data_IF_071034584137
#
_entry.id   IF_071034584137
#
_cell.length_a   1.000
_cell.length_b   1.000
_cell.length_c   1.000
_cell.angle_alpha   90.00
_cell.angle_beta   90.00
_cell.angle_gamma   90.00
#
_symmetry.space_group_name_H-M   'P 1'
#
loop_
_entity.id
_entity.type
_entity.pdbx_description
1 polymer ?
#
# COMPACT_ATOMS: atom_id res chain seq x y z
N UNK A 1 10.76 5.33 -0.38
CA UNK A 1 10.85 6.80 -1.01
C UNK A 1 9.91 7.23 -0.32
N UNK A 2 9.76 8.71 0.30
CA UNK A 2 8.68 9.48 0.65
C UNK A 2 9.32 10.82 0.59
N UNK A 3 8.33 11.85 -0.38
CA UNK A 3 8.60 13.08 -0.51
C UNK A 3 7.67 14.48 -0.51
N UNK A 4 8.42 14.86 -0.08
CA UNK A 4 7.41 16.65 0.51
C UNK A 4 6.36 16.56 -1.30
N UNK A 5 5.24 16.45 -1.13
CA UNK A 5 4.69 17.26 -2.46
C UNK A 5 4.61 19.34 -2.90
N UNK A 6 4.89 19.24 -2.20
CA UNK A 6 4.73 20.88 -2.11
C UNK A 6 6.38 21.76 -1.37
N UNK A 7 7.24 20.53 -0.71
CA UNK A 7 8.56 21.07 -0.56
C UNK A 7 9.77 20.50 -1.17
N UNK A 8 11.16 20.78 -1.06
CA UNK A 8 12.34 20.47 -1.63
C UNK A 8 12.82 19.08 -0.60
N UNK A 9 12.14 18.42 0.03
CA UNK A 9 12.37 17.57 0.43
C UNK A 9 12.14 15.96 0.94
N UNK A 10 13.70 15.55 -0.03
CA UNK A 10 13.09 14.12 -0.31
C UNK A 10 13.81 12.76 0.65
N UNK A 11 13.18 11.95 1.43
CA UNK A 11 13.31 11.17 2.12
C UNK A 11 13.64 9.98 1.63
N UNK A 12 14.75 9.09 1.69
CA UNK A 12 14.88 7.62 1.36
C UNK A 12 15.13 6.84 2.59
N UNK A 13 15.03 5.66 2.56
CA UNK A 13 15.60 4.72 3.27
C UNK A 13 16.08 3.17 2.44
N UNK A 14 17.19 2.67 2.88
CA UNK A 14 17.78 1.77 2.92
C UNK A 14 17.58 0.15 3.20
N UNK A 15 18.06 -0.87 2.88
CA UNK A 15 18.43 -2.12 3.37
C UNK A 15 19.37 -1.96 4.43
N UNK A 16 20.15 -1.40 4.47
CA UNK A 16 21.39 -1.03 5.72
C UNK A 16 20.67 -0.55 7.13
N UNK A 17 19.51 -0.13 6.53
CA UNK A 17 18.58 0.49 7.77
C UNK A 17 19.03 1.98 7.99
N UNK A 18 19.48 2.84 6.92
CA UNK A 18 19.42 3.89 6.62
C UNK A 18 18.08 4.73 5.98
N UNK A 19 18.03 6.12 6.77
CA UNK A 19 17.05 7.15 6.42
C UNK A 19 18.00 8.21 5.75
N UNK A 20 18.07 8.60 4.58
CA UNK A 20 18.75 9.55 4.39
C UNK A 20 17.41 11.01 3.86
N UNK A 21 17.82 12.16 4.91
CA UNK A 21 17.04 13.40 4.23
C UNK A 21 17.83 14.25 3.26
N UNK A 22 17.25 14.44 2.18
CA UNK A 22 17.94 15.65 1.09
C UNK A 22 16.97 16.69 0.79
N UNK A 23 17.59 17.63 0.62
CA UNK A 23 16.65 18.97 0.20
C UNK A 23 17.09 19.27 -1.31
N UNK A 24 16.73 19.13 -2.28
CA UNK A 24 16.48 19.40 -3.52
C UNK A 24 16.24 20.87 -3.75
N UNK A 25 17.25 20.99 -5.11
CA UNK A 25 17.18 22.67 -5.37
C UNK A 25 16.62 22.92 -6.80
N UNK A 26 15.48 23.50 -6.96
CA UNK A 26 14.86 23.58 -8.00
C UNK A 26 15.12 25.40 -8.21
N UNK A 27 15.84 24.85 -9.39
CA UNK A 27 16.30 26.40 -10.50
C UNK A 27 15.69 26.53 -11.25
N UNK A 28 15.05 27.69 -12.25
CA UNK A 28 15.02 27.89 -13.79
C UNK A 28 13.62 26.77 -14.29
N UNK A 29 12.97 25.96 -13.26
CA UNK A 29 12.27 25.17 -14.41
C UNK A 29 13.17 23.28 -14.34
N UNK A 30 13.85 23.57 -13.57
CA UNK A 30 14.83 22.21 -13.35
C UNK A 30 15.57 21.86 -11.83
N UNK A 31 15.36 20.73 -11.81
CA UNK A 31 15.86 20.25 -10.52
C UNK A 31 17.96 20.07 -10.82
N UNK A 32 18.07 21.27 -9.91
CA UNK A 32 19.29 21.54 -9.95
C UNK A 32 20.26 21.02 -9.39
N UNK A 33 20.43 20.09 -7.96
CA UNK A 33 20.92 19.38 -7.28
C UNK A 33 20.30 18.78 -5.99
N UNK A 34 20.65 17.86 -5.57
CA UNK A 34 20.46 17.06 -3.65
C UNK A 34 21.02 17.44 -3.10
N UNK A 35 21.50 18.20 -2.05
CA UNK A 35 22.04 18.14 -0.60
C UNK A 35 21.12 16.63 0.12
N UNK A 36 22.33 16.11 0.64
CA UNK A 36 22.05 15.37 2.33
C UNK A 36 22.53 16.32 3.20
N UNK A 37 21.32 16.48 3.67
CA UNK A 37 21.25 17.03 5.26
C UNK A 37 21.54 16.34 6.32
N UNK A 38 20.88 15.12 6.12
CA UNK A 38 21.39 14.00 7.03
C UNK A 38 20.87 12.23 6.55
N UNK A 39 21.97 11.70 7.10
CA UNK A 39 22.18 10.10 7.15
C UNK A 39 21.84 9.77 8.51
N UNK A 40 20.71 8.86 9.26
CA UNK A 40 20.53 8.75 10.18
C UNK A 40 20.52 7.19 10.29
N UNK A 41 20.52 6.66 11.51
CA UNK A 41 20.35 4.71 11.39
C UNK A 41 19.11 4.56 12.16
N UNK A 42 18.23 3.67 11.53
CA UNK A 42 16.95 3.13 12.31
C UNK A 42 17.01 1.92 12.62
N UNK A 43 18.44 1.21 13.10
CA UNK A 43 18.66 -0.32 13.12
C UNK A 43 18.74 -1.11 12.21
N UNK A 44 17.76 -1.52 11.06
CA UNK A 44 17.54 -2.88 10.31
C UNK A 44 16.96 -1.94 9.17
N UNK A 45 16.66 -2.95 7.64
CA UNK A 45 15.82 -2.34 6.75
C UNK A 45 14.96 -1.71 6.69
N UNK A 46 15.10 -0.61 6.03
CA UNK A 46 13.49 0.10 6.20
C UNK A 46 12.51 -0.10 5.04
N UNK A 47 11.43 -0.87 5.53
CA UNK A 47 10.58 -1.64 4.59
C UNK A 47 9.23 -0.30 4.19
N UNK A 48 9.11 0.68 5.33
CA UNK A 48 8.36 1.68 4.82
C UNK A 48 8.73 3.12 5.30
N UNK A 49 7.73 4.05 4.71
CA UNK A 49 8.17 5.45 5.16
C UNK A 49 7.06 6.06 4.72
N UNK A 50 6.14 6.81 5.87
CA UNK A 50 4.54 7.48 5.51
C UNK A 50 5.16 8.81 6.25
N UNK A 51 4.85 10.31 5.63
CA UNK A 51 4.63 11.40 6.23
C UNK A 51 3.34 11.66 6.87
N UNK A 52 3.66 12.91 7.89
CA UNK A 52 2.66 12.99 8.22
C UNK A 52 1.83 14.45 7.66
N UNK A 53 -0.01 14.18 7.49
CA UNK A 53 -0.28 15.29 6.46
C UNK A 53 0.38 16.64 6.78
N UNK A 54 0.52 17.01 7.96
CA UNK A 54 1.28 17.99 8.27
C UNK A 54 2.57 18.65 7.99
N UNK A 55 3.31 17.38 7.74
CA UNK A 55 4.91 17.02 7.39
C UNK A 55 5.79 17.29 8.22
N UNK A 56 4.85 17.80 9.33
CA UNK A 56 6.24 17.97 10.66
C UNK A 56 6.89 16.19 11.42
N UNK A 57 5.95 15.16 10.64
CA UNK A 57 6.93 14.01 11.32
C UNK A 57 6.79 12.76 10.74
N UNK A 58 7.77 12.13 10.43
CA UNK A 58 7.96 11.09 9.77
C UNK A 58 7.92 9.69 10.46
N UNK A 59 6.79 8.34 9.99
CA UNK A 59 6.97 7.37 10.81
C UNK A 59 7.87 6.63 9.55
N UNK A 60 8.98 5.84 10.28
CA UNK A 60 9.71 4.63 9.58
C UNK A 60 9.33 3.41 10.16
N UNK A 61 8.69 2.20 9.23
CA UNK A 61 8.68 0.79 9.45
C UNK A 61 9.61 0.15 9.10
N UNK A 62 10.55 -0.76 10.12
CA UNK A 62 11.80 -1.23 10.11
C UNK A 62 11.23 -2.83 10.21
N UNK A 63 12.13 -3.96 9.99
CA UNK A 63 11.54 -5.28 10.11
C UNK A 63 11.54 -5.61 11.91
N UNK A 64 12.06 -4.29 12.94
CA UNK A 64 12.46 -4.82 14.25
C UNK A 64 11.60 -3.69 15.24
N UNK A 65 11.37 -2.80 14.04
CA UNK A 65 10.72 -1.47 15.11
C UNK A 65 9.50 -0.55 14.35
N UNK A 66 9.01 -0.01 14.65
CA UNK A 66 7.93 1.65 13.84
C UNK A 66 8.55 2.92 15.45
N UNK A 67 9.42 3.57 14.47
CA UNK A 67 10.17 4.97 14.76
C UNK A 67 9.28 6.08 14.05
N UNK A 68 8.90 6.93 15.03
CA UNK A 68 8.16 7.92 15.27
C UNK A 68 9.27 9.28 14.87
N UNK A 69 9.50 10.02 13.94
CA UNK A 69 10.61 11.28 14.01
C UNK A 69 10.17 11.82 13.69
N UNK A 70 10.74 13.57 14.22
CA UNK A 70 10.29 14.84 14.16
C UNK A 70 11.13 15.45 13.09
N UNK A 71 10.41 15.82 11.91
CA UNK A 71 11.17 16.20 10.82
C UNK A 71 11.82 18.15 10.45
N UNK A 72 11.37 19.11 11.40
CA UNK A 72 11.89 19.95 12.06
C UNK A 72 13.12 19.76 12.77
N UNK A 73 13.65 19.04 13.77
CA UNK A 73 14.72 18.41 14.46
C UNK A 73 15.64 17.15 13.78
N UNK A 74 14.75 16.95 12.85
CA UNK A 74 15.65 15.67 12.62
C UNK A 74 15.44 14.18 13.50
N UNK A 75 15.22 14.58 14.75
CA UNK A 75 15.67 13.44 15.27
C UNK A 75 14.05 12.17 15.80
N UNK A 76 14.54 10.98 16.03
CA UNK A 76 13.76 9.96 16.48
C UNK A 76 12.60 11.01 18.09
N UNK A 77 11.96 10.75 18.25
CA UNK A 77 10.76 11.00 18.92
C UNK A 77 10.58 9.58 19.89
N UNK A 78 9.92 8.86 19.45
CA UNK A 78 9.50 7.37 19.61
C UNK A 78 9.99 6.43 19.14
N UNK A 79 10.12 5.00 19.91
CA UNK A 79 9.72 4.07 19.38
C UNK A 79 9.09 2.85 19.88
N UNK A 80 8.42 1.98 19.40
CA UNK A 80 8.09 0.95 19.28
C UNK A 80 8.74 -0.43 18.58
N UNK A 81 8.87 -1.19 19.55
CA UNK A 81 9.74 -2.79 19.24
C UNK A 81 8.78 -3.56 18.96
N UNK A 82 8.95 -4.33 18.01
CA UNK A 82 8.15 -5.53 17.31
C UNK A 82 8.65 -6.91 17.06
N UNK A 83 8.06 -7.69 17.80
CA UNK A 83 8.13 -8.87 18.02
C UNK A 83 8.77 -9.48 16.47
N UNK A 84 9.66 -9.99 16.33
CA UNK A 84 9.87 -10.67 14.53
C UNK A 84 8.75 -11.65 14.22
N UNK A 85 8.18 -12.42 14.82
CA UNK A 85 6.59 -13.15 14.36
C UNK A 85 5.87 -12.04 13.61
N UNK A 86 5.58 -10.76 14.17
CA UNK A 86 4.68 -10.00 13.49
C UNK A 86 5.45 -9.17 12.20
N UNK A 87 6.28 -9.31 11.60
CA UNK A 87 7.62 -8.41 11.08
C UNK A 87 6.78 -8.54 9.36
N UNK A 88 6.08 -9.93 8.87
CA UNK A 88 6.19 -9.65 7.32
C UNK A 88 4.11 -9.07 7.08
N UNK A 89 3.32 -8.52 8.04
CA UNK A 89 2.88 -8.28 7.08
C UNK A 89 2.08 -7.29 7.79
N UNK A 90 3.31 -6.05 8.63
CA UNK A 90 3.09 -4.69 8.85
C UNK A 90 3.20 -3.81 8.03
N UNK A 91 2.57 -3.05 7.68
CA UNK A 91 2.54 -1.36 6.75
C UNK A 91 1.46 -0.64 7.40
N UNK A 92 1.96 0.87 7.09
CA UNK A 92 1.29 1.76 7.91
C UNK A 92 0.59 2.60 6.90
N UNK A 93 -0.63 3.11 6.90
CA UNK A 93 -1.57 4.03 6.19
C UNK A 93 -1.34 5.21 6.89
N UNK A 94 -1.86 6.26 6.52
CA UNK A 94 -2.72 7.76 6.90
C UNK A 94 -4.14 7.25 7.38
N UNK A 95 -4.26 7.58 8.26
CA UNK A 95 -6.04 7.53 8.77
C UNK A 95 -6.45 8.56 7.39
N UNK A 96 -7.43 8.29 6.87
CA UNK A 96 -7.99 9.56 5.90
C UNK A 96 -8.76 10.76 6.36
N UNK A 97 -9.74 9.86 7.65
CA UNK A 97 -10.74 10.94 7.76
C UNK A 97 -9.94 12.03 8.81
N UNK A 98 -8.95 11.92 9.24
CA UNK A 98 -8.30 12.43 10.85
C UNK A 98 -6.49 12.13 10.44
N UNK A 99 -6.59 13.87 10.39
CA UNK A 99 -5.25 13.81 10.14
C UNK A 99 -3.92 14.14 11.16
N UNK A 100 -4.87 14.02 12.36
CA UNK A 100 -3.73 13.62 13.62
C UNK A 100 -3.40 12.05 13.43
N UNK A 101 -3.44 11.23 12.86
CA UNK A 101 -3.78 9.90 13.39
C UNK A 101 -3.17 9.27 12.33
N UNK A 102 -2.75 7.87 12.34
CA UNK A 102 -2.23 7.10 11.05
C UNK A 102 -2.47 5.45 11.63
N UNK A 103 -2.30 4.82 10.51
CA UNK A 103 -3.02 3.07 11.11
C UNK A 103 -1.80 2.04 11.21
N UNK A 104 -1.72 1.26 11.74
CA UNK A 104 -0.72 0.16 11.74
C UNK A 104 -1.27 -1.27 11.16
N UNK A 105 -1.73 -1.27 9.96
CA UNK A 105 -1.89 -2.83 9.93
C UNK A 105 -0.94 -4.11 10.16
N UNK A 106 -0.99 -4.66 10.86
CA UNK A 106 -0.19 -6.18 11.83
C UNK A 106 -1.10 -7.12 11.85
N UNK A 107 -0.83 -8.26 10.95
CA UNK A 107 -1.46 -9.18 10.16
C UNK A 107 -3.06 -9.27 9.93
N UNK A 108 -4.19 -9.68 10.85
CA UNK A 108 -5.34 -9.51 10.91
C UNK A 108 -6.02 -8.51 11.92
N UNK A 109 -5.27 -7.26 11.72
CA UNK A 109 -5.58 -6.46 12.86
C UNK A 109 -4.96 -4.83 12.72
N UNK A 110 -5.73 -4.17 13.09
CA UNK A 110 -4.72 -2.59 12.65
C UNK A 110 -5.26 -1.70 13.79
N UNK A 111 -4.41 -1.12 14.37
CA UNK A 111 -3.81 -0.23 15.71
C UNK A 111 -3.70 0.95 14.94
N UNK A 112 -4.52 2.07 15.09
CA UNK A 112 -4.45 3.86 14.93
C UNK A 112 -4.16 4.11 16.52
N UNK A 113 -2.74 5.07 15.79
CA UNK A 113 -1.47 5.65 16.75
C UNK A 113 -1.88 7.37 16.78
N UNK A 114 -1.81 8.27 17.30
CA UNK A 114 -1.61 9.34 17.34
C UNK A 114 0.02 10.22 16.67
N UNK A 115 0.41 10.86 15.33
CA UNK A 115 1.20 11.55 14.65
C UNK A 115 1.99 12.54 16.07
N UNK A 116 1.53 12.88 17.20
CA UNK A 116 1.56 13.72 18.00
C UNK A 116 2.87 12.96 18.97
N UNK A 117 2.47 12.00 19.19
CA UNK A 117 3.33 11.14 20.18
C UNK A 117 3.65 9.72 20.45
N UNK A 118 2.96 8.89 19.13
CA UNK A 118 2.70 7.42 18.95
C UNK A 118 2.50 7.00 20.08
N UNK A 119 1.34 7.54 20.59
CA UNK A 119 0.64 6.95 21.78
C UNK A 119 -0.91 5.95 20.66
N UNK A 120 -1.20 4.75 21.10
CA UNK A 120 -2.44 4.33 20.98
C UNK A 120 -3.59 5.18 20.96
N UNK A 121 -4.61 5.53 20.20
CA UNK A 121 -5.83 6.02 20.46
C UNK A 121 -6.42 5.08 20.91
N UNK A 122 -7.20 5.66 21.77
CA UNK A 122 -8.27 4.93 22.77
C UNK A 122 -9.34 4.26 22.42
N UNK A 123 -9.82 4.51 21.02
CA UNK A 123 -10.40 3.86 19.89
C UNK A 123 -9.79 2.00 19.69
N UNK A 124 -8.78 2.30 19.94
CA UNK A 124 -8.18 0.69 20.16
C UNK A 124 -7.70 0.17 18.97
N UNK A 125 -7.80 -1.44 19.03
CA UNK A 125 -7.53 -1.88 17.93
C UNK A 125 -8.87 -3.15 17.12
N UNK A 126 -8.47 -2.81 15.95
CA UNK A 126 -9.74 -3.18 14.77
C UNK A 126 -9.62 -4.63 14.37
N UNK A 127 -10.12 -5.72 14.43
CA UNK A 127 -9.88 -7.03 13.72
C UNK A 127 -10.57 -6.81 12.45
N UNK A 128 -9.50 -7.37 11.20
CA UNK A 128 -9.72 -7.30 10.02
C UNK A 128 -10.39 -8.49 9.73
N UNK A 129 -11.63 -8.61 9.10
CA UNK A 129 -11.92 -9.44 8.12
C UNK A 129 -11.15 -9.45 6.86
N UNK A 130 -10.95 -10.37 5.56
CA UNK A 130 -10.28 -10.77 4.58
C UNK A 130 -11.32 -11.12 4.07
N UNK A 131 -12.04 -10.86 2.93
CA UNK A 131 -12.87 -11.18 1.94
C UNK A 131 -11.96 -12.50 1.19
N UNK A 132 -12.45 -13.57 0.88
CA UNK A 132 -11.88 -15.13 0.64
C UNK A 132 -12.17 -16.18 1.12
N UNK A 133 -12.35 -17.03 0.32
CA UNK A 133 -12.31 -18.60 1.23
C UNK A 133 -10.56 -19.20 1.54
N UNK A 134 -10.03 -18.30 0.62
CA UNK A 134 -8.62 -18.97 1.02
C UNK A 134 -7.56 -18.77 2.62
N UNK A 135 -6.97 -19.64 3.00
CA UNK A 135 -6.56 -19.73 4.21
C UNK A 135 -6.22 -18.27 4.49
N UNK A 136 -5.87 -17.65 6.10
CA UNK A 136 -5.04 -16.43 6.03
C UNK A 136 -3.88 -16.44 5.28
N UNK A 137 -3.16 -15.55 4.74
CA UNK A 137 -1.96 -15.70 4.12
C UNK A 137 -0.99 -15.83 5.11
N UNK A 138 -0.26 -16.95 5.56
CA UNK A 138 0.90 -16.93 6.47
C UNK A 138 2.43 -16.08 6.23
N UNK A 139 2.74 -15.66 4.71
CA UNK A 139 3.51 -15.37 4.60
C UNK A 139 3.56 -14.36 3.23
N UNK A 140 2.98 -13.17 3.44
CA UNK A 140 3.11 -12.29 2.24
C UNK A 140 4.27 -12.04 1.96
N UNK A 141 4.47 -12.09 0.34
CA UNK A 141 6.17 -11.44 -0.34
C UNK A 141 6.07 -9.84 -0.53
N UNK A 142 4.74 -9.67 -0.77
CA UNK A 142 4.56 -8.28 -1.09
C UNK A 142 2.93 -8.29 -0.65
N UNK A 143 3.12 -7.17 0.03
CA UNK A 143 1.51 -6.03 0.42
C UNK A 143 1.95 -4.58 0.49
N UNK A 144 0.93 -4.24 -0.39
CA UNK A 144 0.46 -2.56 -0.34
C UNK A 144 -0.51 -2.23 -0.37
N UNK A 145 -0.82 -0.85 0.47
CA UNK A 145 -2.11 -0.37 0.84
C UNK A 145 -1.72 0.90 0.29
N UNK A 146 -3.38 1.56 -0.14
CA UNK A 146 -3.98 2.38 -0.20
C UNK A 146 -4.61 3.11 0.16
N UNK A 147 -5.36 4.34 0.68
CA UNK A 147 -6.31 4.51 1.44
C UNK A 147 -6.65 6.15 1.10
N UNK A 148 -7.89 6.45 0.68
CA UNK A 148 -8.42 7.78 0.62
C UNK A 148 -10.07 7.80 1.61
N UNK A 149 -11.05 9.29 1.71
CA UNK A 149 -11.63 9.27 2.58
C UNK A 149 -12.90 8.37 1.98
N UNK A 150 -12.80 7.20 1.26
CA UNK A 150 -13.85 6.77 0.28
C UNK A 150 -13.51 5.54 1.14
N UNK A 151 -12.37 4.64 0.68
CA UNK A 151 -11.79 3.29 0.81
C UNK A 151 -10.60 2.66 1.03
N UNK A 152 -9.97 1.93 2.55
CA UNK A 152 -8.40 1.24 1.99
C UNK A 152 -9.01 0.08 1.65
N UNK A 153 -8.04 -0.05 0.48
CA UNK A 153 -7.55 -1.00 -0.58
C UNK A 153 -6.38 -1.59 -0.12
N UNK A 154 -6.31 -3.08 0.58
CA UNK A 154 -4.96 -3.37 0.65
C UNK A 154 -4.78 -4.86 -0.28
N UNK A 155 -3.68 -5.14 -0.95
CA UNK A 155 -3.16 -5.92 -2.25
C UNK A 155 -2.45 -6.91 -1.09
N UNK A 156 -2.40 -8.25 -1.02
CA UNK A 156 -1.31 -9.01 -0.41
C UNK A 156 -0.92 -10.18 -1.67
N UNK A 157 0.05 -10.19 -1.99
CA UNK A 157 0.91 -11.46 -2.42
C UNK A 157 1.57 -12.66 -2.06
N UNK A 158 0.70 -13.60 -1.89
CA UNK A 158 1.48 -14.89 -1.18
C UNK A 158 1.69 -15.89 -2.20
N UNK A 159 2.80 -16.54 -2.00
CA UNK A 159 3.11 -17.92 -3.07
C UNK A 159 2.24 -18.70 -3.08
N UNK A 160 1.11 -19.25 -2.31
CA UNK A 160 1.07 -20.27 -2.21
C UNK A 160 -0.51 -20.06 -2.89
N UNK A 161 -1.22 -18.52 -2.35
CA UNK A 161 -2.42 -18.80 -2.33
C UNK A 161 -2.89 -17.86 -3.66
N UNK A 162 -1.65 -16.91 -3.67
CA UNK A 162 -1.68 -15.81 -5.10
C UNK A 162 -1.87 -14.29 -4.65
N UNK A 163 -2.65 -13.28 -5.35
CA UNK A 163 -2.92 -12.10 -5.06
C UNK A 163 -4.23 -12.24 -4.25
N UNK A 164 -4.19 -11.37 -3.30
CA UNK A 164 -5.59 -11.08 -2.70
C UNK A 164 -5.64 -9.53 -2.90
N UNK A 165 -6.95 -9.12 -2.97
CA UNK A 165 -7.28 -7.75 -2.88
C UNK A 165 -8.19 -7.74 -1.98
N UNK A 166 -8.32 -6.77 -0.69
CA UNK A 166 -9.31 -6.24 0.28
C UNK A 166 -9.56 -5.16 -0.23
N UNK A 167 -10.72 -4.79 0.41
CA UNK A 167 -11.15 -3.00 0.02
C UNK A 167 -12.24 -3.02 1.38
N UNK A 168 -11.74 -2.12 2.20
CA UNK A 168 -12.94 -1.18 3.76
C UNK A 168 -13.59 -0.05 3.33
N UNK A 169 -14.79 0.32 3.33
CA UNK A 169 -14.88 1.51 3.83
C UNK A 169 -14.47 2.08 4.65
N UNK A 170 -13.59 3.25 4.17
CA UNK A 170 -12.76 4.34 5.61
C UNK A 170 -13.46 4.58 6.96
N UNK A 171 -14.81 4.81 6.77
CA UNK A 171 -15.88 4.93 7.91
C UNK A 171 -15.58 3.62 8.88
N UNK A 172 -15.47 2.37 8.22
CA UNK A 172 -15.04 1.21 9.13
C UNK A 172 -13.99 1.16 10.12
N UNK A 173 -13.06 1.90 9.94
CA UNK A 173 -11.99 2.78 10.84
C UNK A 173 -12.03 3.60 12.04
N UNK A 174 -13.26 4.10 11.86
CA UNK A 174 -13.73 5.26 12.79
C UNK A 174 -14.69 4.89 13.94
N UNK A 175 -14.94 3.50 13.88
CA UNK A 175 -15.72 2.61 14.84
C UNK A 175 -15.99 1.94 15.66
N UNK A 176 -14.66 1.94 16.09
CA UNK A 176 -13.48 1.46 16.98
C UNK A 176 -13.82 1.35 18.81
N UNK A 177 -15.12 1.04 19.10
CA UNK A 177 -15.30 1.56 20.57
C UNK A 177 -15.08 0.28 21.64
N UNK A 178 -15.35 -0.07 23.03
CA UNK A 178 -15.17 -0.79 24.25
C UNK A 178 -15.29 -2.01 23.23
N UNK A 179 -16.50 -2.33 22.17
CA UNK A 179 -16.42 -3.66 21.79
C UNK A 179 -15.46 -4.02 21.11
N UNK A 180 -15.18 -5.06 20.91
CA UNK A 180 -14.67 -5.78 19.16
C UNK A 180 -15.22 -5.63 18.07
N UNK A 181 -15.23 -4.46 17.14
CA UNK A 181 -15.32 -3.87 15.91
C UNK A 181 -14.67 -4.32 15.04
N UNK A 182 -15.22 -6.14 14.21
CA UNK A 182 -14.08 -6.19 13.22
C UNK A 182 -14.78 -5.62 11.58
N UNK A 183 -13.39 -4.97 11.03
CA UNK A 183 -13.61 -4.43 10.00
C UNK A 183 -13.94 -5.23 8.59
N UNK A 184 -15.62 -4.93 7.72
CA UNK A 184 -16.00 -6.14 7.01
C UNK A 184 -15.55 -5.42 5.54
N UNK A 185 -14.75 -6.20 4.64
CA UNK A 185 -14.64 -5.54 3.35
C UNK A 185 -15.94 -5.80 2.53
N UNK A 186 -15.70 -4.56 1.34
CA UNK A 186 -16.45 -4.83 0.50
C UNK A 186 -16.52 -6.32 -0.54
N UNK A 187 -17.39 -6.64 -0.67
CA UNK A 187 -17.90 -8.19 -1.39
C UNK A 187 -17.79 -8.26 -2.96
N UNK A 188 -17.32 -9.19 -3.54
CA UNK A 188 -17.48 -9.37 -4.95
C UNK A 188 -16.03 -8.73 -5.51
N UNK A 189 -14.95 -8.17 -4.66
CA UNK A 189 -14.30 -7.73 -5.09
C UNK A 189 -12.80 -8.80 -5.62
N UNK A 190 -12.87 -10.08 -5.25
CA UNK A 190 -12.22 -11.18 -5.01
C UNK A 190 -11.50 -11.34 -6.69
N UNK A 191 -12.46 -11.25 -7.72
CA UNK A 191 -12.11 -11.34 -8.94
C UNK A 191 -10.86 -10.82 -9.49
N UNK A 192 -11.12 -9.48 -8.31
CA UNK A 192 -9.83 -8.51 -9.45
C UNK A 192 -8.59 -9.31 -8.68
N UNK A 193 -8.93 -9.75 -7.99
CA UNK A 193 -7.18 -10.88 -7.83
C UNK A 193 -6.34 -11.72 -9.43
N UNK A 194 -7.12 -11.77 -10.54
CA UNK A 194 -6.91 -12.33 -11.62
C UNK A 194 -5.83 -11.52 -12.68
N UNK A 195 -6.11 -10.27 -12.18
CA UNK A 195 -5.60 -9.23 -13.64
C UNK A 195 -4.71 -8.17 -12.31
N UNK A 196 -5.20 -8.26 -11.40
CA UNK A 196 -4.21 -6.93 -10.94
C UNK A 196 -3.01 -7.10 -10.50
N UNK A 197 -1.94 -6.72 -10.77
CA UNK A 197 -0.48 -6.96 -10.62
C UNK A 197 0.19 -6.30 -9.57
N UNK A 198 -0.01 -4.90 -9.59
CA UNK A 198 -0.01 -3.56 -8.06
C UNK A 198 -1.02 -2.85 -8.65
N UNK A 199 -1.43 -2.08 -7.27
CA UNK A 199 -1.92 -0.89 -6.92
C UNK A 199 -0.89 0.32 -6.94
N UNK A 200 -1.89 1.54 -8.11
CA UNK A 200 -1.06 2.62 -7.83
C UNK A 200 -2.05 3.68 -7.11
N UNK A 201 -3.45 3.86 -7.64
CA UNK A 201 -4.27 5.18 -6.45
C UNK A 201 -5.26 4.75 -6.55
N UNK A 202 -6.12 5.35 -5.34
CA UNK A 202 -7.08 5.32 -5.40
C UNK A 202 -8.68 6.81 -5.56
N UNK A 203 -9.02 6.93 -6.47
CA UNK A 203 -10.09 8.13 -6.89
C UNK A 203 -11.11 8.14 -6.30
N UNK A 204 -11.66 8.47 -5.34
CA UNK A 204 -12.89 8.47 -4.80
C UNK A 204 -13.50 6.41 -4.72
N UNK A 205 -14.27 5.76 -5.19
CA UNK A 205 -14.18 4.72 -5.85
C UNK A 205 -13.61 3.87 -6.82
N UNK A 206 -12.75 4.79 -7.17
CA UNK A 206 -12.13 4.02 -8.60
C UNK A 206 -10.40 3.49 -8.39
N UNK A 207 -10.23 2.53 -8.22
CA UNK A 207 -9.02 1.74 -8.01
C UNK A 207 -8.24 1.74 -9.31
N UNK A 208 -6.73 2.73 -9.62
CA UNK A 208 -6.19 3.11 -10.08
C UNK A 208 -4.78 1.76 -10.19
N UNK A 209 -4.73 0.79 -11.10
CA UNK A 209 -3.65 -0.29 -10.89
C UNK A 209 -2.85 -0.87 -12.23
N UNK A 210 -1.81 -1.08 -11.94
CA UNK A 210 -1.24 -1.90 -12.75
C UNK A 210 -2.09 -3.39 -13.16
N UNK A 211 -1.91 -3.87 -13.90
CA UNK A 211 -2.53 -5.22 -14.49
C UNK A 211 -1.30 -6.11 -15.07
N UNK A 212 -1.59 -7.30 -14.38
CA UNK A 212 -0.60 -8.42 -14.36
C UNK A 212 0.14 -8.30 -15.82
N UNK A 213 -0.73 -7.87 -17.15
CA UNK A 213 -0.37 -7.66 -17.97
C UNK A 213 0.59 -6.39 -18.63
N UNK A 214 0.62 -5.56 -17.80
CA UNK A 214 1.61 -3.90 -17.56
C UNK A 214 0.59 -3.21 -18.09
N UNK A 215 -0.56 -3.25 -18.38
CA UNK A 215 -1.77 -2.50 -18.14
C UNK A 215 -1.76 -1.38 -17.33
N UNK A 216 -1.66 0.10 -17.31
CA UNK A 216 -2.51 0.85 -16.19
C UNK A 216 -3.93 0.91 -16.78
N UNK A 217 -4.65 0.19 -15.33
CA UNK A 217 -5.99 -0.12 -15.74
C UNK A 217 -6.45 0.66 -14.54
N UNK A 218 -7.99 0.82 -14.56
CA UNK A 218 -8.97 1.44 -13.60
C UNK A 218 -10.54 0.81 -13.51
N UNK A 219 -10.76 0.13 -12.20
CA UNK A 219 -11.92 0.02 -11.97
C UNK A 219 -12.75 0.52 -11.25
N UNK A 220 -14.19 0.65 -10.86
CA UNK A 220 -15.34 1.46 -9.95
C UNK A 220 -15.41 0.48 -8.89
N UNK A 221 -14.41 0.18 -7.89
CA UNK A 221 -14.67 -0.70 -6.77
C UNK A 221 -16.51 -0.62 -6.37
N UNK A 222 -17.11 0.25 -6.44
CA UNK A 222 -18.68 0.44 -5.95
C UNK A 222 -19.47 -0.42 -7.07
N UNK A 223 -19.05 -0.89 -8.48
CA UNK A 223 -20.00 -1.18 -9.68
C UNK A 223 -19.32 -2.97 -9.98
N UNK A 224 -17.75 -2.72 -9.39
CA UNK A 224 -17.09 -4.19 -10.15
C UNK A 224 -17.79 -5.58 -9.93
N UNK A 225 -18.34 -5.74 -8.93
CA UNK A 225 -18.89 -6.97 -8.62
C UNK A 225 -20.16 -7.20 -9.50
N UNK A 226 -20.84 -6.40 -10.11
CA UNK A 226 -21.65 -6.44 -11.05
C UNK A 226 -21.25 -6.54 -12.78
N UNK A 227 -20.47 -6.04 -13.10
CA UNK A 227 -20.17 -5.33 -14.31
C UNK A 227 -18.98 -6.37 -14.70
N UNK A 228 -17.66 -6.66 -13.66
CA UNK A 228 -16.64 -7.42 -14.12
C UNK A 228 -15.91 -7.09 -15.09
N UNK A 229 -15.84 -5.18 -14.80
CA UNK A 229 -15.79 -4.39 -16.07
C UNK A 229 -14.35 -3.70 -15.45
N UNK A 230 -13.28 -3.96 -16.48
CA UNK A 230 -12.00 -3.27 -16.06
C UNK A 230 -11.37 -2.60 -17.18
N UNK A 231 -11.02 -1.28 -16.91
CA UNK A 231 -10.80 -0.46 -18.05
C UNK A 231 -9.63 -0.37 -18.18
N UNK A 232 -8.69 -0.84 -19.40
CA UNK A 232 -7.16 -0.73 -19.58
C UNK A 232 -6.96 0.72 -20.15
N UNK A 233 -6.04 1.74 -19.91
CA UNK A 233 -5.96 3.05 -20.41
C UNK A 233 -5.09 3.08 -21.77
N UNK A 234 -3.43 2.49 -21.09
CA UNK A 234 -2.32 2.43 -21.77
C UNK A 234 -1.26 1.30 -21.10
N UNK A 235 -0.37 0.91 -22.01
CA UNK A 235 0.75 0.10 -21.67
C UNK A 235 1.91 0.23 -21.51
N UNK A 236 2.91 0.12 -20.02
CA UNK A 236 3.67 0.32 -19.62
C UNK A 236 5.25 -0.76 -19.96
N UNK A 237 5.95 -0.33 -20.70
CA UNK A 237 7.29 -1.38 -20.62
C UNK A 237 7.56 -2.05 -19.48
N UNK A 238 8.39 -3.33 -19.68
CA UNK A 238 8.96 -3.99 -18.58
C UNK A 238 9.69 -3.49 -17.81
N UNK A 239 10.61 -2.48 -18.33
CA UNK A 239 11.99 -1.53 -17.56
C UNK A 239 11.04 -0.71 -16.74
N UNK A 240 10.07 -0.54 -16.75
CA UNK A 240 9.37 0.19 -15.57
C UNK A 240 8.85 -0.46 -14.61
N UNK A 241 8.96 -1.46 -14.69
CA UNK A 241 8.07 -2.94 -13.45
C UNK A 241 9.79 -3.22 -12.41
N UNK A 242 9.59 -3.55 -11.68
CA UNK A 242 10.28 -4.22 -10.62
C UNK A 242 10.17 -5.64 -10.66
N UNK A 243 11.52 -5.97 -10.45
CA UNK A 243 11.43 -7.79 -10.41
C UNK A 243 10.53 -8.21 -9.78
N UNK A 244 9.73 -7.67 -8.85
CA UNK A 244 8.78 -8.19 -8.22
C UNK A 244 7.12 -7.69 -8.31
N UNK A 245 7.20 -7.21 -9.75
CA UNK A 245 6.13 -7.10 -10.15
C UNK A 245 5.49 -5.37 -9.86
N UNK A 246 5.99 -4.73 -8.97
CA UNK A 246 5.76 -3.52 -8.25
C UNK A 246 6.64 -2.44 -9.65
N UNK A 247 5.52 -0.93 -9.43
CA UNK A 247 6.09 0.02 -9.87
C UNK A 247 6.37 1.28 -9.04
N UNK A 248 7.12 2.12 -9.46
CA UNK A 248 7.09 3.48 -8.68
C UNK A 248 6.52 4.55 -9.17
N UNK A 249 5.22 4.44 -8.54
CA UNK A 249 4.19 5.43 -9.22
C UNK A 249 3.54 6.45 -8.16
N UNK A 250 3.30 7.24 -8.75
CA UNK A 250 2.31 8.47 -8.06
C UNK A 250 1.49 9.21 -9.14
N UNK A 251 -0.13 9.31 -8.45
CA UNK A 251 -0.39 10.34 -9.01
C UNK A 251 -0.15 11.96 -8.46
N UNK A 252 -0.60 12.24 -9.31
CA UNK A 252 -0.44 14.15 -9.29
C UNK A 252 -2.21 14.67 -8.63
N UNK A 253 -1.73 15.73 -7.98
CA UNK A 253 -3.15 16.17 -7.98
C UNK A 253 -3.79 16.82 -9.18
N UNK A 254 -3.07 16.77 -9.97
CA UNK A 254 -3.33 17.36 -11.81
C UNK A 254 -4.04 16.27 -12.35
N UNK A 255 -3.84 15.14 -11.57
CA UNK A 255 -4.09 13.70 -12.51
C UNK A 255 -3.08 13.24 -13.40
N UNK A 256 -1.58 13.60 -12.78
CA UNK A 256 -1.05 13.20 -13.83
C UNK A 256 -0.53 11.71 -13.06
N UNK A 257 0.30 10.88 -14.01
CA UNK A 257 0.86 10.18 -13.24
C UNK A 257 2.25 10.11 -13.83
N UNK A 258 2.94 9.97 -12.43
CA UNK A 258 4.38 9.93 -12.72
C UNK A 258 4.98 8.08 -12.46
N UNK A 259 5.99 7.71 -13.11
CA UNK A 259 6.98 7.05 -13.06
C UNK A 259 8.05 7.06 -13.30
N UNK A 260 8.60 6.63 -12.05
CA UNK A 260 10.24 6.22 -12.23
C UNK A 260 10.73 4.93 -12.39
N UNK A 261 11.48 5.23 -13.34
CA UNK A 261 12.08 3.74 -13.58
C UNK A 261 13.89 3.99 -13.13
N UNK A 262 14.35 3.33 -13.73
CA UNK A 262 15.81 3.64 -12.96
C UNK A 262 16.65 4.62 -13.79
N UNK A 263 16.54 5.28 -14.98
CA UNK A 263 17.16 6.29 -15.84
C UNK A 263 16.32 7.41 -15.84
N UNK A 264 14.65 7.73 -16.20
CA UNK A 264 13.80 8.26 -16.67
C UNK A 264 12.74 8.53 -15.23
N UNK A 265 12.29 9.72 -14.70
CA UNK A 265 11.09 9.77 -14.77
C UNK A 265 10.32 10.22 -16.36
N UNK A 266 9.18 9.83 -16.14
CA UNK A 266 7.78 9.91 -17.11
C UNK A 266 6.40 10.30 -16.77
N UNK A 267 6.01 11.54 -17.03
CA UNK A 267 4.70 11.58 -16.63
C UNK A 267 3.81 11.62 -17.81
N UNK A 268 2.77 10.85 -17.65
CA UNK A 268 1.25 10.63 -18.45
C UNK A 268 0.77 11.46 -17.92
N UNK A 269 -0.22 12.24 -18.96
CA UNK A 269 -1.00 13.55 -18.57
C UNK A 269 -2.11 12.83 -19.64
N UNK A 270 -3.18 12.83 -19.11
CA UNK A 270 -4.51 12.72 -19.81
C UNK A 270 -5.09 11.10 -19.85
N UNK A 271 -4.59 10.47 -19.25
CA UNK A 271 -4.19 9.06 -19.27
C UNK A 271 -5.96 8.29 -19.14
N UNK A 272 -6.63 8.97 -18.29
CA UNK A 272 -7.99 8.61 -18.45
C UNK A 272 -8.95 8.59 -19.71
N UNK A 273 -8.77 9.80 -19.95
CA UNK A 273 -9.19 9.59 -21.41
C UNK A 273 -9.67 8.90 -22.11
N UNK A 274 -9.13 7.69 -23.23
CA UNK A 274 -9.11 7.09 -23.58
C UNK A 274 -8.72 5.25 -22.92
N UNK A 275 -9.84 4.22 -22.71
CA UNK A 275 -9.52 2.92 -22.34
C UNK A 275 -9.71 1.79 -23.47
N UNK A 276 -9.46 1.04 -23.23
CA UNK A 276 -10.13 -0.72 -23.73
C UNK A 276 -11.08 -1.39 -23.01
N UNK A 277 -11.76 -1.75 -22.98
CA UNK A 277 -12.66 -2.65 -21.83
C UNK A 277 -12.15 -4.28 -22.14
N UNK A 278 -11.67 -4.31 -20.75
CA UNK A 278 -11.57 -5.52 -20.80
C UNK A 278 -12.44 -6.50 -19.63
N UNK A 279 -13.55 -7.10 -20.36
CA UNK A 279 -14.41 -8.21 -19.45
C UNK A 279 -13.46 -9.33 -19.14
N UNK A 280 -14.03 -9.15 -17.46
CA UNK A 280 -13.53 -10.69 -16.61
C UNK A 280 -14.76 -11.61 -17.23
N UNK A 281 -14.63 -12.19 -18.46
CA UNK A 281 -15.61 -13.26 -19.01
C UNK A 281 -15.46 -14.27 -17.82
N UNK A 282 -16.30 -15.37 -17.55
CA UNK A 282 -16.42 -16.50 -16.35
C UNK A 282 -15.28 -16.35 -15.60
N UNK A 283 -14.97 -15.95 -14.40
CA UNK A 283 -14.63 -15.95 -13.19
C UNK A 283 -14.80 -17.12 -12.78
N UNK A 284 -14.79 -18.38 -12.97
CA UNK A 284 -15.50 -19.52 -12.27
C UNK A 284 -14.68 -19.77 -11.21
N UNK A 285 -15.00 -19.24 -10.07
CA UNK A 285 -14.93 -18.71 -8.73
C UNK A 285 -14.69 -20.64 -8.07
N UNK A 286 -15.78 -21.43 -8.05
CA UNK A 286 -15.64 -22.50 -7.51
C UNK A 286 -14.55 -23.17 -8.62
N UNK A 287 -14.43 -23.15 -9.89
CA UNK A 287 -13.50 -24.35 -10.90
C UNK A 287 -12.07 -23.77 -10.07
N UNK A 288 -11.39 -22.46 -9.65
CA UNK A 288 -10.71 -22.32 -9.17
C UNK A 288 -10.18 -22.77 -7.91
N UNK A 289 -11.26 -22.93 -6.71
CA UNK A 289 -11.42 -23.73 -6.06
C UNK A 289 -11.04 -25.14 -6.03
N UNK A 290 -11.59 -25.70 -6.97
CA UNK A 290 -11.47 -27.24 -6.98
C UNK A 290 -9.89 -27.29 -7.20
N UNK A 291 -9.25 -26.27 -8.35
CA UNK A 291 -7.95 -26.70 -8.30
C UNK A 291 -7.29 -26.50 -6.89
N UNK A 292 -6.90 -25.53 -6.04
CA UNK A 292 -6.71 -25.82 -4.36
C UNK A 292 -7.28 -26.64 -3.62
N UNK A 293 -8.37 -27.46 -4.08
CA UNK A 293 -8.95 -28.19 -2.87
C UNK A 293 -7.78 -29.61 -3.44
N UNK A 294 -7.72 -29.84 -4.61
CA UNK A 294 -6.95 -31.19 -5.29
C UNK A 294 -5.56 -30.61 -5.02
N UNK A 295 -5.09 -29.61 -4.47
CA UNK A 295 -3.30 -29.69 -4.78
C UNK A 295 -3.15 -29.92 -3.05
N UNK A 296 -2.23 -30.86 -2.82
CA UNK A 296 -1.84 -30.90 -1.35
C UNK A 296 -0.69 -30.43 -1.27
N UNK A 297 -1.20 -28.74 -0.62
CA UNK A 297 0.08 -27.95 -0.49
C UNK A 297 0.80 -28.50 1.29
N UNK A 298 2.24 -29.35 0.61
CA UNK A 298 3.38 -29.21 1.80
C UNK A 298 4.01 -28.35 1.96
N UNK A 299 4.22 -27.80 3.34
CA UNK A 299 5.27 -26.84 3.49
C UNK A 299 5.73 -27.13 5.17
N UNK A 300 6.94 -27.47 5.54
CA UNK A 300 7.53 -27.74 6.45
C UNK A 300 6.74 -28.90 7.35
N UNK A 301 6.47 -30.07 6.42
CA UNK A 301 5.64 -31.24 7.60
C UNK A 301 4.73 -31.40 8.26
N UNK A 302 3.90 -30.34 7.74
CA UNK A 302 2.66 -30.44 8.49
C UNK A 302 1.69 -30.06 7.48
N UNK A 303 0.57 -30.48 7.40
CA UNK A 303 -0.49 -30.22 6.49
C UNK A 303 -1.30 -29.35 6.82
N UNK A 304 -1.65 -28.41 5.89
CA UNK A 304 -2.55 -27.41 6.64
C UNK A 304 -4.01 -28.24 6.38
N UNK A 305 -4.55 -28.17 7.18
CA UNK A 305 -6.03 -28.52 7.29
C UNK A 305 -7.19 -27.20 7.53
#
# INVERSE_FOLDING_TARGET
MVQDTEGPLIITGDEDGFVVFAETVYERGEWASARIELKARCGNLVEQMLLSPSRERLLVITLSASELWSLPSKQKLESLRVPRSSANLRRAVQFPLLDDRFIILEDSRSHVFYWRDFTRASEGTLSLYRDGRLPEPEYATNASYLSNDCVVVEKLADPLTGIRTNCWDTSSFLAAGEQAVEAIPRRGLQALSCVLGDIISVIDSTLVFLHKERWVSTVDLDTFHLTMEVRRHFFIPPEWVSILGSVVCALTREMNLVFASKQHVVVVKGWMGRWETDLLGHFDMDAEWEEYAGTDIWVTGRPLR
#
